data_IF_649081597575
#
_entry.id   IF_649081597575
#
_cell.length_a   1.000
_cell.length_b   1.000
_cell.length_c   1.000
_cell.angle_alpha   90.00
_cell.angle_beta   90.00
_cell.angle_gamma   90.00
#
_symmetry.space_group_name_H-M   'P 1'
#
loop_
_entity.id
_entity.type
_entity.pdbx_description
1 polymer ?
#
# COMPACT_ATOMS: atom_id res chain seq x y z
N UNK A 1 3.21 15.81 -17.99
CA UNK A 1 2.23 14.72 -16.43
C UNK A 1 2.75 15.98 -15.52
N UNK A 2 2.08 15.78 -14.94
CA UNK A 2 1.86 16.69 -13.66
C UNK A 2 2.61 16.08 -12.23
N UNK A 3 3.29 16.44 -11.46
CA UNK A 3 3.61 16.10 -10.05
C UNK A 3 3.40 17.22 -9.17
N UNK A 4 3.13 16.26 -7.82
CA UNK A 4 3.27 16.99 -6.49
C UNK A 4 3.83 15.72 -5.71
N UNK A 5 4.06 16.30 -4.79
CA UNK A 5 4.42 15.82 -2.95
C UNK A 5 3.99 14.51 -2.65
N UNK A 6 3.53 13.17 -2.14
CA UNK A 6 3.19 12.65 -1.54
C UNK A 6 2.90 13.04 -0.04
N UNK A 7 1.56 13.54 0.11
CA UNK A 7 1.07 13.98 1.64
C UNK A 7 2.66 14.82 1.94
N UNK A 8 3.13 15.24 3.04
CA UNK A 8 4.47 15.52 3.58
C UNK A 8 5.85 14.63 3.71
N UNK A 9 5.91 14.08 2.38
CA UNK A 9 7.07 13.25 1.81
C UNK A 9 8.03 14.53 0.89
N UNK A 10 9.22 13.79 0.54
CA UNK A 10 10.40 14.07 -0.13
C UNK A 10 9.51 13.13 -1.49
N UNK A 11 8.66 12.91 -2.11
CA UNK A 11 8.63 11.69 -2.72
C UNK A 11 7.64 12.42 -3.81
N UNK A 12 8.51 13.28 -4.71
CA UNK A 12 7.85 14.11 -6.07
C UNK A 12 7.01 12.69 -6.91
N UNK A 13 6.04 12.64 -6.73
CA UNK A 13 4.98 11.59 -7.66
C UNK A 13 4.49 12.27 -8.51
N UNK A 14 3.82 11.53 -9.88
CA UNK A 14 2.59 11.95 -10.75
C UNK A 14 1.56 11.94 -10.23
N UNK A 15 0.94 12.38 -10.75
CA UNK A 15 -0.78 12.83 -10.32
C UNK A 15 -1.57 11.99 -10.65
N UNK A 16 -1.32 10.73 -12.00
CA UNK A 16 -1.27 10.05 -12.03
C UNK A 16 -0.68 8.48 -11.51
N UNK A 17 -1.61 7.46 -10.98
CA UNK A 17 -0.52 6.70 -9.84
C UNK A 17 -0.84 5.19 -11.01
N UNK A 18 0.31 4.23 -11.58
CA UNK A 18 -0.32 3.38 -12.36
C UNK A 18 -0.25 2.01 -11.19
N UNK A 19 -1.85 1.83 -11.28
CA UNK A 19 -1.95 0.76 -10.63
C UNK A 19 -1.79 -0.83 -11.68
N UNK A 20 -1.69 -1.86 -10.79
CA UNK A 20 -0.99 -3.04 -11.84
C UNK A 20 -1.94 -4.42 -11.28
N UNK A 21 -2.97 -4.10 -10.83
CA UNK A 21 -3.76 -5.58 -9.98
C UNK A 21 -4.25 -6.37 -10.94
N UNK A 22 -4.38 -6.25 -12.03
CA UNK A 22 -4.71 -7.11 -13.03
C UNK A 22 -3.57 -7.88 -14.17
N UNK A 23 -2.12 -7.22 -13.62
CA UNK A 23 -1.02 -8.51 -13.96
C UNK A 23 -0.72 -9.56 -13.50
N UNK A 24 -0.75 -10.76 -14.29
CA UNK A 24 -0.95 -12.24 -13.67
C UNK A 24 -2.56 -12.89 -13.39
N UNK A 25 -3.52 -11.91 -14.00
CA UNK A 25 -5.02 -12.83 -14.36
C UNK A 25 -4.91 -11.77 -15.57
N UNK A 26 -5.45 -11.09 -16.12
CA UNK A 26 -6.13 -10.09 -16.86
C UNK A 26 -5.30 -9.89 -17.81
N UNK A 27 -4.21 -9.26 -17.64
CA UNK A 27 -2.76 -9.54 -18.58
C UNK A 27 -1.97 -10.09 -18.21
N UNK A 28 -0.74 -10.76 -19.21
CA UNK A 28 0.15 -11.36 -19.48
C UNK A 28 1.65 -10.75 -19.22
N UNK A 29 2.59 -11.10 -18.50
CA UNK A 29 3.87 -10.62 -18.54
C UNK A 29 4.03 -9.55 -19.74
N UNK A 30 4.53 -9.50 -21.56
CA UNK A 30 4.00 -9.26 -21.77
C UNK A 30 3.54 -7.76 -22.06
N UNK A 31 2.37 -7.89 -21.98
CA UNK A 31 1.35 -6.95 -21.93
C UNK A 31 1.86 -5.72 -20.54
N UNK A 32 2.02 -6.74 -19.61
CA UNK A 32 2.55 -5.63 -18.47
C UNK A 32 3.60 -4.75 -18.55
N UNK A 33 4.99 -5.45 -19.53
CA UNK A 33 5.72 -4.65 -19.84
C UNK A 33 5.80 -3.30 -20.60
N UNK A 34 4.70 -3.94 -21.86
CA UNK A 34 3.82 -2.72 -22.34
C UNK A 34 3.36 -1.33 -22.07
N UNK A 35 2.78 -1.88 -21.13
CA UNK A 35 2.10 -0.80 -20.25
C UNK A 35 3.21 -0.14 -19.12
N UNK A 36 4.13 -0.59 -18.58
CA UNK A 36 5.14 0.10 -18.05
C UNK A 36 5.73 1.03 -18.84
N UNK A 37 6.49 0.26 -19.58
CA UNK A 37 7.44 1.32 -20.66
C UNK A 37 6.54 2.32 -21.17
N UNK A 38 5.36 2.29 -22.05
CA UNK A 38 4.40 3.19 -21.77
C UNK A 38 4.36 4.21 -20.85
N UNK A 39 3.54 3.68 -19.52
CA UNK A 39 3.75 4.55 -18.40
C UNK A 39 5.03 5.78 -18.34
N UNK A 40 6.06 5.01 -18.14
CA UNK A 40 7.07 5.46 -17.85
C UNK A 40 7.31 6.38 -18.65
N UNK A 41 7.28 6.64 -20.25
CA UNK A 41 7.88 7.59 -21.36
C UNK A 41 6.42 8.20 -21.40
N UNK A 42 5.63 8.48 -20.79
CA UNK A 42 4.14 9.65 -20.60
C UNK A 42 4.74 10.05 -19.18
N UNK A 43 5.82 9.29 -18.50
CA UNK A 43 6.25 10.46 -17.36
C UNK A 43 5.65 10.21 -15.94
N UNK A 44 4.94 8.76 -16.04
CA UNK A 44 4.07 8.28 -14.84
C UNK A 44 5.05 7.64 -13.77
N UNK A 45 5.67 7.81 -13.44
CA UNK A 45 6.90 7.66 -12.20
C UNK A 45 6.29 7.00 -10.84
N UNK A 46 4.90 7.30 -10.46
CA UNK A 46 4.63 6.40 -9.17
C UNK A 46 3.82 5.06 -9.54
N UNK A 47 3.70 3.94 -9.00
CA UNK A 47 3.37 2.74 -9.51
C UNK A 47 2.85 2.04 -8.15
N UNK A 48 1.35 1.05 -8.40
CA UNK A 48 1.14 0.48 -7.30
C UNK A 48 0.81 -0.47 -7.29
N UNK A 49 1.51 -1.55 -6.64
CA UNK A 49 1.23 -2.85 -6.65
C UNK A 49 0.98 -3.39 -5.10
N UNK A 50 0.44 -4.95 -4.90
CA UNK A 50 0.42 -5.05 -3.47
C UNK A 50 0.89 -6.93 -3.51
N UNK A 51 1.34 -7.32 -2.45
CA UNK A 51 1.37 -8.88 -1.96
C UNK A 51 0.41 -9.73 -2.52
N UNK A 52 -0.54 -9.37 -2.11
CA UNK A 52 -2.48 -10.12 -2.68
C UNK A 52 -2.54 -10.50 -4.06
N UNK A 53 -2.08 -9.23 -4.86
CA UNK A 53 -1.81 -9.22 -6.41
C UNK A 53 -1.32 -10.36 -6.88
N UNK A 54 -1.99 -10.91 -8.38
CA UNK A 54 -3.31 -10.60 -8.93
C UNK A 54 -5.05 -10.11 -8.55
N UNK A 55 -5.07 -9.38 -8.80
CA UNK A 55 -7.00 -9.81 -8.99
C UNK A 55 -8.00 -10.33 -9.82
N UNK A 56 -8.94 -11.21 -9.89
CA UNK A 56 -9.14 -11.50 -8.51
C UNK A 56 -8.62 -12.63 -7.78
N UNK A 57 -7.91 -12.21 -6.10
CA UNK A 57 -6.97 -12.99 -5.29
C UNK A 57 -7.36 -14.54 -5.47
N UNK A 58 -5.95 -15.31 -5.93
CA UNK A 58 -5.84 -16.45 -5.60
C UNK A 58 -4.83 -16.86 -5.09
N UNK A 59 -4.65 -18.15 -4.97
CA UNK A 59 -3.44 -18.86 -4.01
C UNK A 59 -2.44 -19.12 -5.34
N UNK A 60 -3.03 -19.30 -6.39
CA UNK A 60 -2.20 -19.68 -7.35
C UNK A 60 -1.46 -18.48 -8.01
N UNK A 61 -1.80 -17.45 -8.43
CA UNK A 61 -1.82 -16.20 -8.67
C UNK A 61 -1.11 -14.83 -7.59
N UNK A 62 -1.06 -15.42 -6.77
CA UNK A 62 -0.68 -14.05 -5.40
C UNK A 62 0.68 -13.84 -5.48
N UNK A 63 1.10 -12.82 -5.32
CA UNK A 63 2.26 -12.14 -5.63
C UNK A 63 2.81 -12.25 -7.24
N UNK A 64 2.02 -12.72 -8.08
CA UNK A 64 2.79 -12.34 -9.77
C UNK A 64 3.29 -11.27 -10.31
N UNK A 65 2.37 -10.47 -9.71
CA UNK A 65 2.21 -9.16 -9.85
C UNK A 65 3.31 -8.42 -9.77
N UNK A 66 3.85 -8.53 -8.37
CA UNK A 66 5.09 -8.05 -7.90
C UNK A 66 6.44 -9.06 -8.54
N UNK A 67 6.00 -10.08 -9.09
CA UNK A 67 7.13 -11.07 -9.98
C UNK A 67 7.13 -10.69 -11.39
N UNK A 68 6.04 -9.80 -12.16
CA UNK A 68 6.00 -8.91 -13.13
C UNK A 68 6.56 -8.21 -13.50
N UNK A 69 6.79 -7.03 -12.51
CA UNK A 69 7.46 -5.79 -12.40
C UNK A 69 8.75 -5.99 -12.12
N UNK A 70 9.20 -6.89 -10.74
CA UNK A 70 10.73 -7.30 -10.40
C UNK A 70 10.88 -8.00 -12.01
N UNK A 71 10.54 -8.48 -12.53
CA UNK A 71 10.83 -9.47 -13.41
C UNK A 71 11.30 -8.05 -14.50
N UNK A 72 10.61 -6.83 -14.91
CA UNK A 72 10.89 -6.14 -15.70
C UNK A 72 12.26 -4.99 -15.75
N UNK A 73 11.84 -4.48 -13.95
CA UNK A 73 12.91 -3.97 -13.22
C UNK A 73 14.54 -5.08 -13.65
N UNK A 74 14.77 -5.92 -13.33
CA UNK A 74 15.43 -6.93 -13.72
C UNK A 74 16.26 -6.69 -14.89
N UNK A 75 15.13 -7.02 -16.08
CA UNK A 75 14.96 -6.29 -17.38
C UNK A 75 16.00 -5.34 -17.89
N UNK A 76 15.23 -4.24 -17.67
CA UNK A 76 15.65 -2.61 -17.86
C UNK A 76 16.60 -2.10 -17.01
N UNK A 77 16.27 -2.63 -15.64
CA UNK A 77 17.66 -1.74 -15.18
C UNK A 77 16.95 -0.22 -14.49
N UNK A 78 15.69 -0.10 -14.49
CA UNK A 78 15.24 0.90 -14.41
C UNK A 78 14.46 1.37 -12.74
N UNK A 79 14.78 0.69 -11.89
CA UNK A 79 14.23 0.82 -10.77
C UNK A 79 14.13 2.19 -10.11
N UNK A 80 15.77 2.88 -10.52
CA UNK A 80 15.69 4.41 -9.65
C UNK A 80 14.90 5.44 -10.54
N UNK A 81 14.22 4.95 -11.49
CA UNK A 81 13.22 5.94 -12.17
C UNK A 81 11.66 5.82 -11.94
N UNK A 82 11.64 4.77 -10.90
CA UNK A 82 10.09 4.35 -10.20
C UNK A 82 9.88 4.57 -8.68
N UNK A 83 8.53 5.61 -8.49
CA UNK A 83 8.52 5.54 -7.02
C UNK A 83 7.73 4.16 -7.19
N UNK A 84 7.73 2.83 -6.00
CA UNK A 84 7.23 2.07 -6.29
C UNK A 84 6.04 1.69 -4.90
N UNK A 85 5.09 1.35 -5.07
CA UNK A 85 4.03 1.63 -3.38
C UNK A 85 4.13 -0.43 -3.99
N UNK A 86 4.26 -0.79 -2.32
CA UNK A 86 3.72 -2.22 -2.49
C UNK A 86 2.46 -2.41 -1.21
N UNK A 87 2.18 -3.39 -0.64
CA UNK A 87 1.23 -3.37 0.39
C UNK A 87 1.17 -4.69 1.13
N UNK A 88 1.16 -4.98 1.97
CA UNK A 88 0.97 -6.02 3.20
C UNK A 88 -0.63 -6.02 2.97
N UNK A 89 -1.02 -7.77 3.03
CA UNK A 89 -2.40 -8.19 3.17
C UNK A 89 -2.42 -8.16 4.32
N UNK A 90 -3.59 -7.44 5.15
CA UNK A 90 -4.29 -7.97 6.46
C UNK A 90 -5.55 -9.22 6.29
N UNK A 91 -6.04 -9.28 7.47
CA UNK A 91 -6.52 -10.89 7.47
C UNK A 91 -7.25 -11.30 6.28
N UNK A 92 -8.17 -12.56 6.55
CA UNK A 92 -9.06 -13.11 6.00
C UNK A 92 -8.33 -13.64 4.56
N UNK A 93 -7.27 -14.02 4.60
CA UNK A 93 -6.39 -15.03 3.26
C UNK A 93 -5.50 -16.10 4.31
N UNK A 94 -6.15 -17.08 4.02
CA UNK A 94 -5.43 -18.42 5.01
C UNK A 94 -4.17 -18.98 3.95
N UNK A 95 -4.41 -18.74 2.92
CA UNK A 95 -2.66 -19.06 2.49
C UNK A 95 -2.11 -17.89 2.22
N UNK A 96 -2.41 -17.00 2.09
CA UNK A 96 -1.05 -16.09 2.62
C UNK A 96 -0.17 -16.46 4.20
N UNK A 97 1.09 -16.33 3.99
CA UNK A 97 1.39 -16.70 4.82
C UNK A 97 1.51 -18.09 6.17
N UNK A 98 0.48 -18.82 5.29
CA UNK A 98 -0.23 -19.52 6.35
C UNK A 98 -0.88 -19.52 7.35
N UNK A 99 -2.16 -18.43 6.60
CA UNK A 99 -2.95 -17.50 7.46
C UNK A 99 -2.25 -16.52 8.49
N UNK A 100 -1.35 -16.90 8.76
CA UNK A 100 -0.72 -15.26 9.75
C UNK A 100 -0.67 -14.28 9.11
N UNK A 101 -1.77 -13.67 9.48
CA UNK A 101 -2.00 -12.33 8.99
C UNK A 101 -2.05 -10.88 9.58
N UNK A 102 -1.15 -11.26 10.58
CA UNK A 102 -0.68 -9.88 11.68
C UNK A 102 0.47 -9.11 11.36
N UNK A 103 -0.48 -7.49 11.28
CA UNK A 103 1.35 -6.08 10.90
C UNK A 103 2.19 -6.69 11.99
N UNK A 104 2.19 -7.22 13.37
CA UNK A 104 3.12 -7.15 13.77
C UNK A 104 4.12 -8.67 13.91
N UNK A 105 5.24 -8.56 14.37
CA UNK A 105 6.31 -9.72 14.60
C UNK A 105 6.88 -10.14 13.33
N UNK A 106 6.83 -11.80 13.57
CA UNK A 106 7.42 -12.12 12.09
C UNK A 106 6.55 -11.95 10.88
N UNK A 107 5.22 -11.73 10.80
CA UNK A 107 4.53 -12.08 9.69
C UNK A 107 4.74 -10.49 8.68
N UNK A 108 4.95 -9.72 9.52
CA UNK A 108 4.79 -8.55 8.71
C UNK A 108 6.59 -8.22 7.78
N UNK A 109 7.83 -8.95 8.67
CA UNK A 109 8.87 -9.03 7.93
C UNK A 109 8.96 -9.83 7.00
N UNK A 110 8.29 -11.16 7.46
CA UNK A 110 8.01 -12.48 6.04
C UNK A 110 7.35 -11.76 5.22
N UNK A 111 6.05 -11.30 4.97
CA UNK A 111 5.15 -10.37 3.93
C UNK A 111 6.19 -9.53 3.65
N UNK A 112 7.35 -9.01 3.70
CA UNK A 112 8.23 -7.59 3.19
C UNK A 112 8.92 -8.24 2.51
N UNK A 113 9.70 -8.85 3.17
CA UNK A 113 10.93 -9.72 2.43
C UNK A 113 10.65 -10.28 1.18
N UNK A 114 9.92 -10.97 1.69
CA UNK A 114 9.02 -11.88 0.49
C UNK A 114 8.57 -10.80 -0.75
N UNK A 115 8.07 -9.36 -0.64
CA UNK A 115 7.59 -8.29 -1.97
C UNK A 115 9.29 -7.82 -2.33
N UNK A 116 9.75 -7.64 -1.56
CA UNK A 116 11.33 -7.10 -1.77
C UNK A 116 11.64 -8.26 -2.54
N UNK A 117 11.86 -9.77 -2.89
CA UNK A 117 12.65 -10.56 -3.23
C UNK A 117 11.66 -10.55 -4.61
N UNK A 118 10.35 -11.13 -4.81
CA UNK A 118 9.24 -11.03 -5.41
C UNK A 118 9.36 -9.92 -7.12
N UNK A 119 9.77 -8.58 -5.81
CA UNK A 119 10.05 -6.96 -6.79
C UNK A 119 11.45 -6.82 -7.41
N UNK A 120 12.28 -8.29 -7.04
CA UNK A 120 13.71 -8.09 -7.30
C UNK A 120 14.69 -6.26 -7.02
N UNK A 121 13.98 -5.77 -5.81
CA UNK A 121 14.69 -4.93 -5.06
C UNK A 121 14.62 -5.07 -3.90
N UNK A 122 15.70 -4.26 -3.50
CA UNK A 122 16.28 -4.00 -1.86
C UNK A 122 15.36 -3.02 -0.65
N UNK A 123 14.53 -1.93 -1.88
CA UNK A 123 13.88 -1.24 -0.75
C UNK A 123 12.74 -0.95 -1.89
N UNK A 124 11.28 -0.15 -0.85
CA UNK A 124 10.00 0.03 -1.48
C UNK A 124 9.99 1.17 -1.22
N UNK A 125 9.63 2.41 -2.24
CA UNK A 125 9.59 3.84 -1.76
C UNK A 125 8.46 4.09 -0.74
N UNK A 126 7.13 3.47 -0.84
CA UNK A 126 5.90 3.32 -0.30
C UNK A 126 5.48 1.93 0.68
N UNK A 127 5.78 1.56 1.85
CA UNK A 127 4.68 0.60 2.40
C UNK A 127 3.13 0.84 2.70
N UNK A 128 1.89 -0.14 2.11
CA UNK A 128 1.09 0.00 2.79
C UNK A 128 0.35 -0.88 3.60
N UNK A 129 -0.63 -0.38 4.67
CA UNK A 129 -1.15 -1.61 5.41
C UNK A 129 -2.55 -1.83 4.14
N UNK A 130 -2.63 -2.44 3.92
CA UNK A 130 -3.92 -2.83 2.62
C UNK A 130 -5.28 -2.95 2.85
N UNK A 131 -5.25 -3.38 4.33
CA UNK A 131 -6.74 -3.19 5.19
C UNK A 131 -6.52 -3.57 6.62
N UNK A 132 -7.65 -3.02 7.44
CA UNK A 132 -6.88 -3.09 8.73
C UNK A 132 -7.24 -4.49 9.29
N UNK A 133 -6.58 -5.03 10.56
CA UNK A 133 -6.53 -6.19 11.50
C UNK A 133 -7.89 -6.08 11.86
N UNK A 134 -8.27 -5.09 12.32
CA UNK A 134 -9.77 -4.98 13.20
C UNK A 134 -10.96 -5.08 11.99
N UNK A 135 -12.30 -5.12 12.80
CA UNK A 135 -13.23 -5.28 11.60
C UNK A 135 -13.73 -3.71 11.75
N UNK A 136 -14.03 -3.21 10.33
CA UNK A 136 -14.21 -2.32 10.40
C UNK A 136 -14.90 -2.00 9.11
N UNK A 137 -15.82 -1.03 8.20
CA UNK A 137 -16.39 -1.09 7.26
C UNK A 137 -15.37 -0.29 6.20
N UNK A 138 -14.54 -1.71 5.48
CA UNK A 138 -13.55 -1.52 4.14
C UNK A 138 -14.02 -1.61 3.13
N UNK A 139 -13.57 -0.93 1.78
CA UNK A 139 -13.95 -1.71 0.45
C UNK A 139 -14.89 -0.93 0.04
N UNK A 140 -15.78 0.50 0.59
CA UNK A 140 -16.22 1.39 0.61
C UNK A 140 -17.60 0.88 1.00
N UNK A 141 -17.47 -0.47 2.34
CA UNK A 141 -18.93 -0.95 2.77
C UNK A 141 -19.26 -0.13 4.10
N UNK A 142 -20.81 -0.11 4.24
CA UNK A 142 -21.36 0.65 5.25
C UNK A 142 -22.17 -0.50 6.18
N UNK A 143 -22.23 0.41 7.19
CA UNK A 143 -23.41 -0.52 8.51
C UNK A 143 -22.10 -1.07 9.43
N UNK A 144 -21.52 -0.08 9.67
CA UNK A 144 -20.70 -0.90 11.37
C UNK A 144 -20.96 -1.07 12.30
N UNK A 145 -20.19 -2.07 12.64
CA UNK A 145 -21.10 -2.76 13.40
C UNK A 145 -19.76 -2.95 14.76
N UNK A 146 -19.89 -2.25 15.99
CA UNK A 146 -19.24 -2.82 16.90
C UNK A 146 -18.67 -3.92 17.44
N UNK A 147 -17.35 -3.84 17.74
CA UNK A 147 -16.96 -5.61 18.33
C UNK A 147 -16.28 -4.87 19.75
N UNK A 148 -16.44 -5.73 21.26
CA UNK A 148 -16.26 -5.35 22.31
C UNK A 148 -14.95 -5.74 22.62
N UNK A 149 -14.11 -6.69 22.44
CA UNK A 149 -12.87 -7.32 22.11
C UNK A 149 -11.99 -6.59 20.48
N UNK A 150 -11.99 -5.35 20.89
CA UNK A 150 -11.29 -4.86 19.46
C UNK A 150 -9.89 -4.43 19.62
N UNK A 151 -9.42 -5.10 18.23
CA UNK A 151 -7.83 -4.92 18.54
C UNK A 151 -7.26 -3.39 18.25
N UNK A 152 -6.13 -2.94 19.40
CA UNK A 152 -5.17 -2.19 19.78
C UNK A 152 -4.13 -2.21 19.32
N UNK A 153 -3.37 -2.22 18.32
CA UNK A 153 -1.95 -2.86 18.26
C UNK A 153 -1.22 -1.79 17.15
N UNK A 154 -1.85 -0.31 17.27
CA UNK A 154 -1.66 0.69 16.32
C UNK A 154 0.04 0.77 16.63
N UNK A 155 0.55 0.99 17.95
CA UNK A 155 2.26 1.57 18.86
C UNK A 155 3.02 -0.13 18.05
N UNK A 156 1.79 -0.98 18.59
CA UNK A 156 3.49 -2.27 17.80
C UNK A 156 3.36 -2.63 16.15
N UNK A 157 2.25 -2.22 15.35
CA UNK A 157 2.97 -1.88 14.53
C UNK A 157 3.32 -0.79 13.74
N UNK A 158 3.37 0.50 14.60
CA UNK A 158 4.05 1.20 14.11
C UNK A 158 5.58 1.40 14.54
N UNK A 159 6.13 0.39 15.76
CA UNK A 159 7.27 0.13 16.15
C UNK A 159 7.78 -0.68 15.55
N UNK A 160 7.29 -2.14 14.99
CA UNK A 160 7.57 -2.53 13.80
C UNK A 160 8.10 -2.15 12.26
N UNK A 161 7.35 -1.29 12.00
CA UNK A 161 6.99 -0.85 10.20
C UNK A 161 8.26 0.69 10.51
N UNK A 162 8.97 1.08 11.69
CA UNK A 162 9.72 1.59 12.42
C UNK A 162 11.54 1.01 11.98
N UNK A 163 11.47 -0.72 12.47
CA UNK A 163 12.61 -1.32 12.29
C UNK A 163 12.86 -1.37 10.65
N UNK A 164 12.11 -1.52 9.73
CA UNK A 164 12.28 -1.55 7.96
C UNK A 164 12.28 -0.28 7.46
N UNK A 165 11.99 1.06 8.58
CA UNK A 165 12.69 2.50 8.03
C UNK A 165 14.48 2.30 8.19
N UNK A 166 14.89 2.11 9.34
CA UNK A 166 15.94 2.24 9.48
C UNK A 166 16.77 0.90 9.24
N UNK A 167 16.24 -0.08 8.44
CA UNK A 167 17.20 -1.34 7.94
C UNK A 167 17.06 -0.62 6.25
N UNK A 168 16.52 0.30 5.89
CA UNK A 168 16.42 1.02 5.04
C UNK A 168 15.50 0.30 3.46
N UNK A 169 14.79 -0.55 4.07
CA UNK A 169 13.92 -1.68 3.11
C UNK A 169 12.62 -1.13 2.67
N UNK A 170 12.03 0.37 3.93
CA UNK A 170 10.96 1.00 2.97
C UNK A 170 11.29 2.79 3.52
N UNK A 171 10.98 3.34 2.91
CA UNK A 171 11.18 4.62 2.76
C UNK A 171 10.05 5.58 3.71
N UNK A 172 8.99 5.08 3.43
CA UNK A 172 7.45 5.80 3.93
C UNK A 172 6.35 4.45 4.06
N UNK A 173 5.59 4.71 4.79
CA UNK A 173 4.63 4.18 5.50
C UNK A 173 3.65 4.57 5.11
N UNK A 174 2.42 3.67 4.52
CA UNK A 174 1.00 4.77 4.51
C UNK A 174 -0.40 3.28 4.76
N UNK A 175 -1.53 3.81 4.84
CA UNK A 175 -2.89 3.24 5.39
C UNK A 175 -3.72 2.93 3.63
N UNK A 176 -4.26 1.89 3.69
CA UNK A 176 -5.27 1.55 2.78
C UNK A 176 -6.33 0.92 3.88
N UNK A 177 -7.71 1.14 2.68
CA UNK A 177 -8.58 1.15 3.15
C UNK A 177 -8.98 1.43 4.78
N UNK A 178 -8.25 2.50 5.14
CA UNK A 178 -8.98 2.68 7.14
C UNK A 178 -9.64 3.61 6.94
N UNK A 179 -10.15 3.68 8.59
CA UNK A 179 -11.53 4.62 8.88
C UNK A 179 -10.50 5.87 9.32
N UNK A 180 -11.08 7.27 9.51
CA UNK A 180 -11.13 8.33 10.04
C UNK A 180 -10.39 8.35 11.34
N UNK A 181 -10.82 7.23 12.34
CA UNK A 181 -10.73 6.72 13.62
C UNK A 181 -9.50 6.20 13.58
N UNK A 182 -9.27 5.19 12.89
CA UNK A 182 -7.54 4.75 12.60
C UNK A 182 -6.61 5.01 12.18
N UNK A 183 -7.08 6.21 10.91
CA UNK A 183 -6.53 7.21 10.30
C UNK A 183 -5.22 8.14 11.89
N UNK A 184 -6.17 8.35 12.61
CA UNK A 184 -6.23 9.34 13.74
C UNK A 184 -4.94 9.15 14.78
N UNK A 185 -5.34 7.59 14.73
CA UNK A 185 -5.16 7.07 16.30
C UNK A 185 -3.19 6.67 15.76
N UNK A 186 -2.86 6.49 14.71
CA UNK A 186 -1.64 6.00 14.03
C UNK A 186 -1.08 7.04 14.10
N UNK A 187 -1.64 8.28 13.45
CA UNK A 187 -1.25 9.92 13.42
C UNK A 187 -0.78 10.04 14.99
N UNK A 188 -1.77 10.33 15.67
CA UNK A 188 -1.45 10.48 17.16
C UNK A 188 -0.48 9.74 17.71
N UNK A 189 -0.23 8.03 17.49
CA UNK A 189 0.71 7.63 18.16
C UNK A 189 2.07 7.96 17.38
N UNK A 190 1.82 8.01 16.27
CA UNK A 190 3.64 8.53 15.60
C UNK A 190 3.87 9.45 16.51
N UNK A 191 3.16 10.58 16.54
CA UNK A 191 3.46 12.26 17.52
C UNK A 191 3.92 11.80 18.61
N UNK A 192 2.95 11.33 19.29
CA UNK A 192 3.55 11.10 20.54
C UNK A 192 4.71 10.51 21.27
N UNK A 193 4.27 9.05 20.17
CA UNK A 193 6.28 8.38 20.79
C UNK A 193 7.39 8.50 19.43
N UNK A 194 7.39 9.47 19.08
CA UNK A 194 7.93 9.64 17.93
C UNK A 194 8.11 8.58 17.06
N UNK A 195 7.18 8.03 16.47
CA UNK A 195 7.33 6.55 15.64
C UNK A 195 7.30 6.92 14.11
N UNK A 196 7.44 6.24 12.75
CA UNK A 196 7.04 6.71 12.00
C UNK A 196 5.60 7.19 11.08
N UNK A 197 5.47 8.04 10.55
CA UNK A 197 4.55 8.46 10.27
C UNK A 197 3.74 8.16 9.19
N UNK A 198 2.00 7.66 9.09
CA UNK A 198 2.02 7.42 7.98
C UNK A 198 1.06 8.54 7.02
N UNK A 199 2.15 8.84 5.43
CA UNK A 199 2.13 9.65 4.92
C UNK A 199 1.15 9.63 3.95
N UNK A 200 -0.04 8.49 3.38
CA UNK A 200 -0.80 8.33 2.40
C UNK A 200 -1.85 7.65 3.28
N UNK A 201 -2.76 7.44 2.49
CA UNK A 201 -4.15 6.77 2.64
C UNK A 201 -4.84 6.17 1.23
N UNK A 202 -5.01 4.97 0.60
CA UNK A 202 -5.50 4.60 -0.43
C UNK A 202 -7.25 4.04 -0.08
N UNK A 203 -7.87 5.04 -0.70
CA UNK A 203 -8.89 4.27 -0.24
C UNK A 203 -10.11 5.07 -1.25
N UNK A 204 -11.24 3.70 -1.37
CA UNK A 204 -12.45 3.99 -2.78
C UNK A 204 -12.62 5.11 -2.82
N UNK A 205 -12.74 6.19 -3.61
CA UNK A 205 -12.78 7.32 -3.99
C UNK A 205 -12.84 7.84 -5.42
N UNK A 206 -14.31 8.19 -6.27
CA UNK A 206 -14.05 8.59 -7.66
C UNK A 206 -15.57 9.41 -7.94
N UNK A 207 -16.35 9.35 -8.62
CA UNK A 207 -17.39 10.17 -8.71
C UNK A 207 -18.42 9.59 -8.54
N UNK A 208 -18.50 8.13 -8.74
CA UNK A 208 -19.74 7.30 -7.70
C UNK A 208 -19.59 7.27 -6.88
N UNK A 209 -18.75 7.30 -5.58
CA UNK A 209 -18.66 7.04 -4.87
C UNK A 209 -17.43 8.41 -3.72
N UNK A 210 -18.38 9.22 -3.36
CA UNK A 210 -17.86 10.03 -2.52
C UNK A 210 -17.75 9.82 -1.12
N UNK A 211 -17.49 8.45 -0.37
CA UNK A 211 -17.57 8.28 0.89
C UNK A 211 -16.42 9.01 1.75
N UNK A 212 -15.65 8.95 0.93
CA UNK A 212 -14.26 9.43 1.63
C UNK A 212 -14.22 10.91 1.83
N UNK A 213 -15.48 11.88 1.22
CA UNK A 213 -15.92 13.25 1.97
C UNK A 213 -16.10 13.80 3.07
N UNK A 214 -16.62 12.67 3.65
CA UNK A 214 -17.68 12.35 4.79
C UNK A 214 -16.42 12.76 5.87
N UNK A 215 -16.04 12.11 6.22
CA UNK A 215 -14.42 12.39 7.31
C UNK A 215 -12.99 12.28 6.63
N UNK A 216 -12.76 11.39 5.80
CA UNK A 216 -11.52 11.50 6.01
C UNK A 216 -10.84 12.54 4.67
N UNK A 217 -11.32 12.96 3.48
CA UNK A 217 -11.10 14.51 3.02
C UNK A 217 -10.72 15.15 4.02
N UNK A 218 -11.58 15.98 5.00
CA UNK A 218 -10.98 17.16 6.14
C UNK A 218 -9.85 16.43 6.84
N UNK A 219 -9.35 15.17 7.08
CA UNK A 219 -7.95 14.35 7.70
C UNK A 219 -6.77 14.54 6.76
N UNK A 220 -7.19 14.20 5.47
CA UNK A 220 -6.13 13.81 4.32
C UNK A 220 -5.41 16.03 4.35
N UNK A 221 -6.37 16.95 4.21
CA UNK A 221 -6.11 17.85 3.72
C UNK A 221 -5.44 18.80 5.25
N UNK A 222 -5.75 18.20 6.46
CA UNK A 222 -5.25 19.28 8.28
C UNK A 222 -4.00 18.46 8.38
N UNK A 223 -3.83 17.00 7.75
CA UNK A 223 -2.58 15.91 8.14
C UNK A 223 -2.03 16.03 7.03
N UNK A 224 -1.92 16.58 6.17
CA UNK A 224 -1.01 16.61 5.12
C UNK A 224 -0.94 15.20 4.74
N UNK A 225 -2.00 14.27 4.43
CA UNK A 225 -1.73 12.91 4.15
C UNK A 225 -2.03 12.33 2.44
N UNK A 226 -1.23 12.23 1.98
CA UNK A 226 -1.42 11.71 0.49
C UNK A 226 -2.59 11.21 -0.08
N UNK A 227 -3.85 11.34 -0.55
CA UNK A 227 -4.73 10.78 -1.31
C UNK A 227 -4.50 9.57 -2.50
N UNK A 228 -4.46 8.57 -1.97
CA UNK A 228 -4.57 7.18 -3.10
C UNK A 228 -5.84 6.81 -4.05
N UNK A 229 -6.22 7.41 -4.44
CA UNK A 229 -7.74 7.06 -5.35
C UNK A 229 -7.96 5.93 -5.57
N UNK A 230 -8.87 4.67 -5.24
CA UNK A 230 -9.15 4.29 -6.40
C UNK A 230 -10.42 3.93 -6.09
N UNK A 231 -11.06 2.45 -7.60
CA UNK A 231 -12.25 2.40 -7.43
C UNK A 231 -12.87 0.97 -8.12
#
# INVERSE_FOLDING_TARGET
MNYKNLGNTDLKVSTICLGTMTWGEQNNQNEAFEQMDFALDQGVNFWDTAELYAVPPRKETYGDTEEIIGNWFEKTKKRDKVILATKVAGPARDYLRNGENSFVGPNLESALNNSLKRLKTEYVDLYQLHWPERKVNNFGRLGYVHQENDWNQFEDVLEELNKYIDQGKVRYVGLSNETPWGTMSFLKLSKDKNLPRMMSIQNPYSLLNRSYEVGLAEVSIREEIGCLSYS
#
